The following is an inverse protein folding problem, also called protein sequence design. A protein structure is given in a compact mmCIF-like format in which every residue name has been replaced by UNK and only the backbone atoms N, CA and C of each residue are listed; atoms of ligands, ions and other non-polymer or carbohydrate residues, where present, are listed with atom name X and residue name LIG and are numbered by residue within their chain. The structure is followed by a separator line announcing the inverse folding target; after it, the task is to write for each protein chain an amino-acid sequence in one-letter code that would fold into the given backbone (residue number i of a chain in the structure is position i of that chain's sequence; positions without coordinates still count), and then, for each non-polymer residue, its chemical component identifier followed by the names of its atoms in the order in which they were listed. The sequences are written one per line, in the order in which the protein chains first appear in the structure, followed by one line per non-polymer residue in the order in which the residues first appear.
data_IF_708783494762
#
_entry.id   IF_708783494762
#
_cell.length_a   1.000
_cell.length_b   1.000
_cell.length_c   1.000
_cell.angle_alpha   90.00
_cell.angle_beta   90.00
_cell.angle_gamma   90.00
#
_symmetry.space_group_name_H-M   'P 1'
#
loop_
_entity.id
_entity.type
_entity.pdbx_description
1 polymer ?
#
# COMPACT_ATOMS: atom_id res chain seq x y z
N UNK A 1 -29.33 -21.31 -0.02
CA UNK A 1 -27.74 -20.70 -0.26
C UNK A 1 -27.32 -20.04 0.76
N UNK A 2 -27.75 -19.91 1.46
CA UNK A 2 -26.64 -18.63 3.02
C UNK A 2 -26.15 -20.22 3.84
N UNK A 3 -26.62 -21.71 3.55
CA UNK A 3 -25.90 -22.15 4.44
C UNK A 3 -24.92 -22.44 3.47
N UNK A 4 -24.45 -22.75 2.58
CA UNK A 4 -23.71 -23.08 1.47
C UNK A 4 -22.54 -22.21 1.81
N UNK A 5 -22.08 -20.84 1.63
CA UNK A 5 -21.95 -20.30 1.93
C UNK A 5 -20.91 -20.10 3.30
N UNK A 6 -21.39 -20.79 4.30
CA UNK A 6 -21.38 -20.64 5.40
C UNK A 6 -20.40 -21.98 5.70
N UNK A 7 -20.26 -22.87 4.85
CA UNK A 7 -19.58 -24.07 4.91
C UNK A 7 -18.07 -24.32 4.62
N UNK A 8 -17.69 -24.87 5.77
CA UNK A 8 -15.81 -24.66 5.74
C UNK A 8 -15.42 -25.19 4.59
N UNK A 9 -15.81 -26.34 3.60
CA UNK A 9 -15.40 -26.72 2.34
C UNK A 9 -15.28 -25.61 1.38
N UNK A 10 -16.36 -24.98 1.25
CA UNK A 10 -16.60 -23.49 0.35
C UNK A 10 -15.82 -22.65 0.70
N UNK A 11 -15.81 -21.98 2.09
CA UNK A 11 -15.03 -21.53 2.55
C UNK A 11 -13.53 -21.78 1.86
N UNK A 12 -13.01 -22.79 1.82
CA UNK A 12 -11.58 -23.18 1.53
C UNK A 12 -11.22 -23.44 -0.12
N UNK A 13 -12.47 -23.51 -0.70
CA UNK A 13 -12.58 -23.61 -1.78
C UNK A 13 -12.51 -21.59 -2.54
N UNK A 14 -12.93 -20.68 -1.68
CA UNK A 14 -13.21 -19.47 -1.76
C UNK A 14 -11.54 -18.63 -1.76
N UNK A 15 -10.94 -19.38 -0.99
CA UNK A 15 -9.61 -18.86 -0.28
C UNK A 15 -9.00 -18.90 -1.13
N UNK A 16 -8.92 -20.51 -1.44
CA UNK A 16 -7.88 -20.94 -3.16
C UNK A 16 -8.35 -20.12 -4.43
N UNK A 17 -9.41 -20.21 -4.39
CA UNK A 17 -10.00 -19.27 -5.68
C UNK A 17 -9.50 -17.82 -5.46
N UNK A 18 -9.58 -17.01 -4.51
CA UNK A 18 -9.31 -15.94 -4.33
C UNK A 18 -7.56 -15.88 -4.13
N UNK A 19 -6.88 -16.46 -3.88
CA UNK A 19 -5.39 -16.50 -4.18
C UNK A 19 -4.82 -16.38 -5.17
N UNK A 20 -5.37 -17.21 -6.11
CA UNK A 20 -5.62 -17.11 -7.47
C UNK A 20 -5.73 -15.82 -8.34
N UNK A 21 -6.93 -15.17 -7.83
CA UNK A 21 -7.23 -13.99 -8.22
C UNK A 21 -6.49 -13.31 -7.73
N UNK A 22 -5.83 -13.06 -6.55
CA UNK A 22 -4.98 -12.15 -6.18
C UNK A 22 -3.67 -12.61 -6.89
N UNK A 23 -2.90 -13.25 -7.31
CA UNK A 23 -1.83 -13.65 -7.68
C UNK A 23 -2.07 -12.71 -9.43
N UNK A 24 -2.86 -13.88 -9.67
CA UNK A 24 -2.97 -13.38 -11.15
C UNK A 24 -3.47 -11.66 -11.59
N UNK A 25 -4.01 -11.57 -10.76
CA UNK A 25 -4.52 -9.85 -10.88
C UNK A 25 -3.48 -8.96 -10.51
N UNK A 26 -2.79 -9.30 -9.88
CA UNK A 26 -1.40 -8.47 -9.13
C UNK A 26 -0.49 -9.00 -10.65
N UNK A 27 -0.41 -9.73 -10.97
CA UNK A 27 0.42 -10.34 -12.11
C UNK A 27 -0.03 -9.05 -13.71
N UNK A 28 -0.98 -9.42 -13.55
CA UNK A 28 -1.45 -8.22 -14.87
C UNK A 28 -1.47 -7.12 -14.55
N UNK A 29 -1.92 -6.72 -13.66
CA UNK A 29 -1.36 -5.28 -13.19
C UNK A 29 -0.62 -4.39 -13.43
N UNK A 30 0.87 -5.37 -12.37
CA UNK A 30 1.82 -4.70 -12.47
C UNK A 30 2.83 -4.64 -14.49
N UNK A 31 1.91 -5.78 -14.86
CA UNK A 31 2.52 -5.83 -16.35
C UNK A 31 1.69 -4.80 -17.36
N UNK A 32 0.53 -4.22 -16.85
CA UNK A 32 -0.10 -3.20 -17.31
C UNK A 32 0.47 -1.49 -16.87
N UNK A 33 1.03 -1.81 -15.48
CA UNK A 33 1.56 -0.77 -15.47
C UNK A 33 2.91 -0.64 -16.01
N UNK A 34 3.86 -1.77 -15.77
CA UNK A 34 4.99 -1.39 -16.13
C UNK A 34 5.48 -0.75 -17.80
N UNK A 35 4.31 -1.64 -18.18
CA UNK A 35 4.19 -0.93 -20.08
C UNK A 35 3.74 0.00 -20.18
N UNK A 36 2.97 0.91 -19.38
CA UNK A 36 2.71 2.20 -19.31
C UNK A 36 4.06 2.92 -19.06
N UNK A 37 4.53 2.24 -17.91
CA UNK A 37 5.72 3.09 -17.31
C UNK A 37 7.02 3.43 -18.41
N UNK A 38 6.93 2.37 -19.25
CA UNK A 38 8.20 2.46 -20.30
C UNK A 38 7.86 3.04 -21.41
N UNK A 39 6.26 2.99 -21.90
CA UNK A 39 5.69 3.62 -23.03
C UNK A 39 6.25 5.40 -22.93
N UNK A 40 5.94 5.89 -21.59
CA UNK A 40 5.69 7.19 -21.42
C UNK A 40 7.16 7.46 -20.86
N UNK A 41 7.80 6.83 -20.70
CA UNK A 41 9.63 6.91 -20.39
C UNK A 41 9.23 7.61 -18.83
N UNK A 42 8.01 7.11 -17.79
CA UNK A 42 8.23 7.86 -16.64
C UNK A 42 8.44 6.48 -15.67
N UNK A 43 9.35 7.25 -14.77
CA UNK A 43 10.10 5.71 -13.70
C UNK A 43 9.19 4.98 -12.49
N UNK A 44 9.48 3.98 -12.35
CA UNK A 44 8.56 2.82 -12.35
C UNK A 44 7.74 3.05 -11.41
N UNK A 45 9.05 3.83 -10.22
CA UNK A 45 8.67 4.55 -8.66
C UNK A 45 7.74 5.18 -9.34
N UNK A 46 7.31 6.02 -9.76
CA UNK A 46 6.25 7.42 -10.05
C UNK A 46 4.81 6.64 -10.43
N UNK A 47 4.88 5.51 -11.47
CA UNK A 47 3.38 4.91 -11.13
C UNK A 47 3.39 3.43 -9.93
N UNK A 48 4.19 3.24 -9.57
CA UNK A 48 3.85 2.60 -7.88
C UNK A 48 3.33 3.64 -7.13
N UNK A 49 4.23 4.66 -6.91
CA UNK A 49 3.11 5.87 -5.87
C UNK A 49 1.84 6.61 -6.51
N UNK A 50 1.41 6.70 -7.34
CA UNK A 50 0.30 6.71 -7.86
C UNK A 50 -0.60 5.66 -8.43
N UNK A 51 -0.50 5.46 -9.82
CA UNK A 51 -1.74 4.45 -10.14
C UNK A 51 -1.68 2.98 -9.02
N UNK A 52 -0.44 2.49 -8.96
CA UNK A 52 -0.21 1.60 -8.17
C UNK A 52 -0.99 1.55 -6.66
N UNK A 53 -0.70 2.63 -5.97
CA UNK A 53 -0.67 2.72 -4.79
C UNK A 53 -2.21 2.97 -4.53
N UNK A 54 -2.89 3.94 -5.33
CA UNK A 54 -4.21 4.36 -5.20
C UNK A 54 -4.83 2.77 -5.96
N UNK A 55 -4.97 2.18 -6.21
CA UNK A 55 -5.74 0.73 -7.17
C UNK A 55 -5.86 -0.22 -5.72
N UNK A 56 -4.56 -0.21 -5.02
CA UNK A 56 -4.44 -1.36 -4.08
C UNK A 56 -4.75 -0.79 -3.16
N UNK A 57 -4.77 0.50 -2.60
CA UNK A 57 -5.42 0.63 -1.52
C UNK A 57 -6.84 1.49 -1.41
N UNK A 58 -8.16 0.83 -2.55
CA UNK A 58 -9.40 0.78 -2.53
C UNK A 58 -10.08 0.23 -1.61
N UNK A 59 -9.92 -0.86 -0.94
CA UNK A 59 -10.28 -1.58 -0.18
C UNK A 59 -10.15 -0.41 1.24
N UNK A 60 -8.99 0.36 1.85
CA UNK A 60 -8.87 1.16 2.55
C UNK A 60 -9.97 2.14 2.41
N UNK A 61 -9.63 2.84 1.34
CA UNK A 61 -10.88 3.80 0.98
C UNK A 61 -12.36 3.55 1.45
N UNK A 62 -12.86 2.17 0.86
CA UNK A 62 -14.60 1.92 1.12
C UNK A 62 -14.55 1.20 2.34
N UNK A 63 -13.49 1.10 3.20
CA UNK A 63 -13.58 0.66 4.80
C UNK A 63 -13.68 1.91 5.54
N UNK A 64 -12.81 2.78 4.86
CA UNK A 64 -12.70 4.56 6.04
C UNK A 64 -13.67 5.13 5.77
N UNK A 65 -14.19 5.32 4.31
CA UNK A 65 -15.58 6.28 4.16
C UNK A 65 -16.80 5.47 4.71
N UNK A 66 -16.67 4.35 4.75
CA UNK A 66 -17.98 3.40 5.10
C UNK A 66 -17.91 3.86 6.62
N UNK A 67 -16.80 3.62 7.17
CA UNK A 67 -17.04 3.84 8.66
C UNK A 67 -17.35 5.05 9.04
N UNK A 68 -16.45 6.16 7.91
CA UNK A 68 -17.33 7.95 8.24
C UNK A 68 -19.27 8.05 8.18
N UNK A 69 -19.44 7.45 7.26
CA UNK A 69 -20.76 7.37 6.96
C UNK A 69 -21.60 7.14 7.81
N UNK A 70 -21.32 6.23 8.58
CA UNK A 70 -22.01 5.23 9.56
C UNK A 70 -21.89 5.59 10.93
N UNK A 71 -20.81 6.44 10.95
CA UNK A 71 -20.52 7.27 11.94
C UNK A 71 -19.70 6.19 13.44
N UNK A 72 -19.17 5.60 12.66
CA UNK A 72 -17.58 4.39 13.15
C UNK A 72 -15.98 5.09 13.10
N UNK A 73 -16.28 6.29 12.92
CA UNK A 73 -15.06 7.35 12.34
C UNK A 73 -13.84 7.06 13.59
N UNK A 74 -13.66 6.40 14.70
CA UNK A 74 -12.66 5.63 15.22
C UNK A 74 -11.84 4.52 14.01
N UNK A 75 -12.33 3.52 13.45
CA UNK A 75 -11.95 2.76 12.72
C UNK A 75 -11.10 3.08 11.51
N UNK A 76 -11.70 4.34 10.92
CA UNK A 76 -11.17 5.37 9.79
C UNK A 76 -9.13 5.08 10.07
N UNK A 77 -8.76 5.53 11.46
CA UNK A 77 -7.91 6.21 11.68
C UNK A 77 -7.28 5.07 11.90
N UNK A 78 -7.73 4.09 12.25
CA UNK A 78 -6.55 2.62 12.75
C UNK A 78 -6.80 1.74 11.93
N UNK A 79 -7.62 1.91 10.91
CA UNK A 79 -7.02 1.34 9.50
C UNK A 79 -6.00 2.02 8.85
N UNK A 80 -6.23 3.13 8.21
CA UNK A 80 -5.33 3.85 7.79
C UNK A 80 -3.80 3.52 7.97
N UNK A 81 -3.95 3.61 9.82
CA UNK A 81 -2.65 3.71 10.21
C UNK A 81 -2.08 1.95 10.50
N UNK A 82 -2.31 1.47 10.87
CA UNK A 82 -2.18 -0.19 10.66
C UNK A 82 -1.86 -0.64 9.45
N UNK A 83 -2.56 0.17 8.06
CA UNK A 83 -2.49 -0.32 6.82
C UNK A 83 -0.81 -0.18 6.66
N UNK A 84 -0.54 1.20 7.01
CA UNK A 84 0.58 2.02 6.93
C UNK A 84 1.77 1.55 7.82
N UNK A 85 1.75 0.98 8.66
CA UNK A 85 2.96 0.02 9.84
C UNK A 85 2.56 -0.78 9.04
N UNK A 86 2.02 -2.10 8.41
CA UNK A 86 1.71 -2.96 7.65
C UNK A 86 2.33 -2.97 6.73
N UNK A 87 2.17 -2.05 5.48
CA UNK A 87 3.09 -1.58 4.09
C UNK A 87 4.31 -1.50 4.47
N UNK A 88 4.74 -0.41 5.34
CA UNK A 88 5.81 -0.39 5.52
C UNK A 88 6.73 -1.60 6.30
N UNK A 89 6.24 -2.27 7.18
CA UNK A 89 6.91 -3.24 7.96
C UNK A 89 6.98 -5.03 7.07
N UNK A 90 5.58 -5.56 6.57
CA UNK A 90 5.54 -6.53 6.25
C UNK A 90 6.04 -5.89 5.07
N UNK A 91 5.06 -5.54 4.08
CA UNK A 91 5.07 -5.73 2.50
C UNK A 91 6.87 -5.13 2.00
N UNK A 92 7.22 -4.15 2.78
CA UNK A 92 8.99 -3.76 2.39
C UNK A 92 9.61 -4.95 2.42
N UNK A 93 9.73 -5.80 3.91
CA UNK A 93 10.09 -6.59 4.47
C UNK A 93 9.79 -7.97 3.63
N UNK A 94 9.04 -8.65 3.72
CA UNK A 94 8.74 -9.39 2.63
C UNK A 94 9.11 -9.15 1.11
N UNK A 95 9.11 -8.44 0.53
CA UNK A 95 10.02 -8.45 -0.88
C UNK A 95 11.56 -7.79 -0.69
N UNK A 96 12.07 -7.74 0.44
CA UNK A 96 13.22 -8.24 0.52
C UNK A 96 13.70 -9.76 0.68
N UNK A 97 12.84 -10.78 1.00
CA UNK A 97 12.63 -12.24 1.49
C UNK A 97 13.14 -12.73 -0.17
N UNK A 98 12.63 -12.01 -1.41
CA UNK A 98 13.16 -12.67 -2.70
C UNK A 98 14.06 -11.34 -2.90
N UNK A 99 14.35 -10.16 -3.07
CA UNK A 99 14.89 -9.82 -3.73
C UNK A 99 15.80 -8.84 -2.53
N UNK A 100 16.64 -7.82 -3.09
CA UNK A 100 17.00 -6.50 -2.33
C UNK A 100 16.30 -5.53 -3.13
N UNK A 101 15.75 -4.62 -2.33
CA UNK A 101 15.04 -3.22 -2.58
C UNK A 101 16.12 -2.19 -2.52
N UNK A 102 16.46 -2.15 -4.24
CA UNK A 102 17.34 -0.76 -4.23
C UNK A 102 16.56 0.50 -4.10
N UNK A 103 17.01 1.36 -3.30
CA UNK A 103 16.33 2.43 -3.36
C UNK A 103 17.02 3.76 -3.77
N UNK A 104 16.33 4.87 -4.78
CA UNK A 104 16.81 6.11 -5.35
C UNK A 104 17.41 6.67 -4.11
N UNK A 105 18.77 7.90 -4.63
CA UNK A 105 18.51 8.64 -3.68
C UNK A 105 17.47 10.04 -3.76
N UNK A 106 16.54 10.53 -4.93
CA UNK A 106 15.61 11.02 -4.48
C UNK A 106 14.52 10.19 -3.44
N UNK A 107 13.74 9.29 -3.33
CA UNK A 107 13.22 7.96 -2.32
C UNK A 107 13.93 8.60 -1.20
N UNK A 108 15.23 8.62 -1.20
CA UNK A 108 15.75 9.07 0.25
C UNK A 108 15.38 10.13 1.05
N UNK A 109 15.96 11.03 0.01
CA UNK A 109 15.79 12.56 0.04
C UNK A 109 14.29 13.59 0.06
N UNK A 110 13.43 12.92 -0.73
CA UNK A 110 11.95 13.12 -0.53
C UNK A 110 11.01 12.69 -0.27
N UNK A 111 10.54 11.41 -0.93
CA UNK A 111 9.46 10.49 -0.62
C UNK A 111 9.37 9.74 0.39
N UNK A 112 10.61 8.92 1.25
CA UNK A 112 10.54 8.87 2.89
C UNK A 112 9.87 9.97 3.23
N UNK A 113 11.12 11.42 3.05
CA UNK A 113 10.40 12.56 4.60
C UNK A 113 8.98 12.74 3.98
N UNK A 114 8.47 13.19 2.97
CA UNK A 114 7.29 13.20 2.87
C UNK A 114 6.32 12.36 3.69
N UNK A 115 6.60 10.94 3.38
CA UNK A 115 5.19 9.70 4.05
C UNK A 115 5.62 10.29 5.40
N UNK A 116 7.03 10.46 6.04
CA UNK A 116 6.90 10.78 7.18
C UNK A 116 6.48 12.07 7.96
N UNK A 117 6.16 13.25 7.11
CA UNK A 117 6.19 14.41 7.50
C UNK A 117 4.43 14.29 7.27
N UNK A 118 4.02 13.18 6.57
CA UNK A 118 2.35 13.11 6.15
C UNK A 118 2.18 12.34 7.78
N UNK A 119 3.10 11.38 8.27
CA UNK A 119 2.35 10.81 9.63
C UNK A 119 2.45 11.86 10.59
N UNK A 120 3.34 12.52 10.80
CA UNK A 120 3.77 13.68 11.76
C UNK A 120 2.61 14.77 11.66
N UNK A 121 2.00 15.32 10.88
CA UNK A 121 1.03 16.03 10.59
C UNK A 121 -0.45 15.29 11.30
N UNK A 122 -0.50 14.26 10.94
CA UNK A 122 -1.73 13.24 11.82
C UNK A 122 -1.58 13.05 12.47
N UNK A 123 -0.22 13.36 13.29
CA UNK A 123 -0.14 13.09 14.61
C UNK A 123 -0.83 14.32 15.41
N UNK A 124 0.35 15.37 14.73
CA UNK A 124 -0.19 16.75 15.21
C UNK A 124 -1.60 17.21 15.66
N UNK A 125 -2.47 17.26 14.45
CA UNK A 125 -3.93 18.08 14.01
C UNK A 125 -4.40 16.55 14.94
N UNK A 126 -4.06 15.26 14.73
CA UNK A 126 -5.17 14.43 15.75
C UNK A 126 -4.94 14.55 17.29
N UNK A 127 -3.69 14.91 17.59
CA UNK A 127 -3.31 15.24 19.09
C UNK A 127 -4.01 16.62 19.57
N UNK A 128 -4.41 17.30 18.79
CA UNK A 128 -4.60 18.82 19.06
C UNK A 128 -5.97 18.88 19.67
N UNK A 129 -7.00 18.29 19.32
CA UNK A 129 -8.45 18.19 19.49
C UNK A 129 -9.01 16.51 19.65
N UNK A 130 -8.04 15.53 19.58
CA UNK A 130 -8.30 14.00 19.37
C UNK A 130 -9.66 13.91 18.90
N UNK A 131 -9.38 14.67 17.70
CA UNK A 131 -10.14 14.48 16.68
C UNK A 131 -9.91 15.06 14.92
N UNK A 132 -9.97 14.77 13.68
CA UNK A 132 -9.73 15.58 12.72
C UNK A 132 -11.09 16.10 12.43
N UNK A 133 -11.26 17.42 11.85
CA UNK A 133 -12.69 18.02 11.37
C UNK A 133 -12.84 17.94 10.08
N UNK A 134 -13.48 18.27 9.50
CA UNK A 134 -13.75 18.68 8.06
C UNK A 134 -12.98 19.71 7.52
N UNK A 135 -12.17 20.75 8.43
CA UNK A 135 -11.22 21.68 7.73
C UNK A 135 -9.74 20.43 7.38
N UNK A 136 -9.31 19.56 8.64
CA UNK A 136 -8.39 19.04 8.53
C UNK A 136 -8.45 17.89 7.61
N UNK A 137 -9.60 17.34 7.39
CA UNK A 137 -9.95 16.34 5.94
C UNK A 137 -9.80 17.46 4.71
N UNK A 138 -10.26 18.72 4.64
CA UNK A 138 -10.17 19.29 3.11
C UNK A 138 -8.67 19.73 3.11
N UNK A 139 -7.89 20.17 4.03
CA UNK A 139 -6.55 20.39 4.02
C UNK A 139 -5.71 19.14 3.24
N UNK A 140 -6.03 18.10 4.13
CA UNK A 140 -5.45 16.65 3.58
C UNK A 140 -5.30 16.24 2.28
N UNK A 141 -6.69 16.31 1.72
CA UNK A 141 -7.15 16.01 0.25
C UNK A 141 -6.33 16.97 -0.58
N UNK A 142 -6.35 18.44 -0.28
CA UNK A 142 -5.47 19.33 -0.92
C UNK A 142 -3.82 19.00 -1.01
N UNK A 143 -3.30 18.84 0.25
CA UNK A 143 -2.54 18.39 0.15
C UNK A 143 -1.82 17.21 -0.98
N UNK A 144 -2.60 16.26 -0.73
CA UNK A 144 -3.14 14.79 -1.66
C UNK A 144 -2.90 15.50 -2.99
N UNK A 145 -3.56 16.16 -3.71
CA UNK A 145 -3.66 17.21 -4.90
C UNK A 145 -2.38 17.78 -5.13
N UNK A 146 -1.69 18.11 -4.36
CA UNK A 146 -0.39 19.13 -4.07
C UNK A 146 0.78 17.91 -4.89
N UNK A 147 0.35 16.82 -3.71
CA UNK A 147 1.61 15.69 -3.52
C UNK A 147 1.48 14.97 -5.87
N UNK A 148 0.08 14.81 -5.98
CA UNK A 148 -0.15 14.25 -7.12
C UNK A 148 0.20 15.50 -8.02
N UNK A 149 -0.09 16.97 -8.19
CA UNK A 149 0.96 17.42 -9.56
C UNK A 149 2.30 17.15 -9.02
N UNK A 150 2.88 17.20 -8.15
CA UNK A 150 4.65 16.94 -8.18
C UNK A 150 4.68 16.18 -8.78
N UNK A 151 4.07 14.99 -8.74
CA UNK A 151 4.54 13.59 -8.96
C UNK A 151 4.69 13.65 -10.31
N UNK A 152 3.23 14.15 -10.94
CA UNK A 152 3.12 14.39 -12.67
C UNK A 152 4.22 15.41 -13.33
N UNK A 153 4.78 16.59 -12.33
CA UNK A 153 5.74 17.08 -12.56
C UNK A 153 7.49 16.67 -13.17
N UNK A 154 7.54 15.99 -11.80
CA UNK A 154 8.60 14.89 -11.77
C UNK A 154 8.80 13.78 -13.13
N UNK A 155 7.44 12.88 -13.25
CA UNK A 155 7.58 12.46 -14.28
C UNK A 155 7.90 12.93 -15.99
N UNK A 156 7.09 14.36 -16.05
CA UNK A 156 7.36 15.10 -17.15
C UNK A 156 9.12 15.39 -17.00
N UNK A 157 9.77 16.16 -15.98
CA UNK A 157 11.17 16.03 -15.76
C UNK A 157 11.86 14.84 -16.18
N UNK A 158 11.51 13.77 -15.94
CA UNK A 158 12.34 12.82 -16.04
C UNK A 158 12.04 12.37 -17.32
N UNK A 159 11.37 12.44 -18.33
CA UNK A 159 11.09 12.25 -19.61
C UNK A 159 11.98 12.79 -20.27
N UNK A 160 11.76 14.39 -19.79
CA UNK A 160 12.95 15.37 -20.53
C UNK A 160 14.52 15.19 -20.89
N UNK A 161 14.51 14.43 -19.17
CA UNK A 161 16.42 13.85 -19.46
C UNK A 161 16.51 12.71 -20.00
N UNK A 162 15.61 12.08 -20.47
CA UNK A 162 15.96 10.53 -20.80
C UNK A 162 15.56 10.99 -21.89
N UNK A 163 15.16 11.77 -23.02
CA UNK A 163 15.18 12.32 -24.20
C UNK A 163 16.45 12.95 -24.86
N UNK A 164 17.47 13.53 -24.06
CA UNK A 164 18.77 14.36 -24.04
C UNK A 164 19.40 12.62 -25.04
N UNK A 165 19.58 12.89 -26.04
CA UNK A 165 20.31 12.02 -26.86
C UNK A 165 22.05 12.29 -26.18
N UNK A 166 22.74 11.15 -25.43
CA UNK A 166 24.00 10.37 -25.10
C UNK A 166 24.25 10.06 -23.90
N UNK A 167 23.84 9.85 -23.08
CA UNK A 167 23.95 8.77 -22.02
C UNK A 167 22.82 8.14 -21.27
N UNK A 168 22.89 6.84 -21.48
CA UNK A 168 22.52 5.56 -21.14
C UNK A 168 21.41 4.98 -22.17
N UNK A 169 21.22 4.92 -23.30
CA UNK A 169 21.08 4.52 -24.37
C UNK A 169 20.63 2.93 -24.18
N UNK A 170 22.45 2.40 -24.31
CA UNK A 170 22.65 1.01 -24.27
C UNK A 170 21.88 0.42 -22.77
N UNK A 171 22.00 0.83 -21.74
CA UNK A 171 21.45 -0.12 -20.40
C UNK A 171 20.17 0.09 -20.57
N UNK A 172 19.33 0.57 -20.68
CA UNK A 172 18.10 0.93 -21.37
C UNK A 172 17.35 0.19 -22.25
N UNK A 173 18.15 0.12 -23.74
CA UNK A 173 17.93 -0.87 -24.51
C UNK A 173 18.18 -1.97 -24.26
N UNK A 174 18.93 -2.66 -23.39
CA UNK A 174 19.37 -3.82 -22.93
C UNK A 174 18.34 -4.70 -21.84
N UNK A 175 17.55 -4.11 -21.36
CA UNK A 175 16.90 -4.66 -20.28
C UNK A 175 15.19 -3.87 -21.13
N UNK A 176 14.98 -3.28 -22.70
CA UNK A 176 13.83 -3.32 -23.26
C UNK A 176 13.76 -4.54 -23.88
N UNK A 177 14.92 -4.81 -24.56
CA UNK A 177 14.70 -6.30 -25.34
C UNK A 177 14.02 -7.50 -24.83
N UNK A 178 14.12 -7.64 -23.41
CA UNK A 178 13.28 -9.15 -22.76
C UNK A 178 11.70 -8.75 -22.67
N UNK A 179 11.08 -8.24 -23.00
CA UNK A 179 9.39 -7.34 -22.67
C UNK A 179 8.91 -6.88 -24.45
N UNK A 180 8.16 -7.38 -24.45
CA UNK A 180 6.80 -7.12 -25.66
C UNK A 180 6.24 -5.89 -25.02
N UNK A 181 6.17 -4.68 -25.50
CA UNK A 181 5.34 -3.47 -25.03
C UNK A 181 4.25 -3.72 -25.66
N UNK A 182 3.39 -3.57 -24.43
CA UNK A 182 1.51 -4.30 -24.81
C UNK A 182 1.23 -2.70 -25.77
N UNK A 183 0.19 -2.83 -26.27
CA UNK A 183 -0.56 -1.74 -26.64
C UNK A 183 -1.23 -1.29 -26.08
N UNK A 184 -1.62 0.75 -25.50
CA UNK A 184 -1.43 0.95 -24.95
C UNK A 184 -3.36 0.80 -24.17
N UNK A 185 -4.03 0.18 -25.39
CA UNK A 185 -5.86 -0.63 -25.09
C UNK A 185 -5.76 -2.12 -24.33
N UNK A 186 -4.54 -3.06 -24.31
CA UNK A 186 -3.94 -3.58 -23.74
C UNK A 186 -3.69 -3.33 -22.11
N UNK A 187 -2.65 -2.80 -22.06
CA UNK A 187 -2.44 -2.11 -20.70
C UNK A 187 -3.53 -1.66 -19.87
N UNK A 188 -4.05 -0.80 -20.54
CA UNK A 188 -5.40 -0.44 -19.66
C UNK A 188 -5.98 -1.99 -19.74
N UNK A 189 -6.49 -2.52 -19.92
CA UNK A 189 -7.38 -3.48 -19.58
C UNK A 189 -6.76 -4.40 -18.86
N UNK A 190 -5.28 -4.49 -18.62
CA UNK A 190 -4.83 -5.08 -17.57
C UNK A 190 -4.74 -4.55 -16.43
N UNK A 191 -4.53 -3.37 -16.44
CA UNK A 191 -4.65 -2.49 -15.55
C UNK A 191 -6.38 -2.64 -14.48
N UNK A 192 -6.90 -2.06 -15.42
CA UNK A 192 -8.43 -2.86 -14.56
C UNK A 192 -8.87 -3.64 -14.34
N UNK A 193 -8.63 -4.57 -15.04
CA UNK A 193 -9.17 -6.33 -14.54
C UNK A 193 -8.25 -6.66 -13.45
N UNK A 194 -7.05 -6.74 -14.14
CA UNK A 194 -6.07 -6.85 -12.66
C UNK A 194 -6.42 -6.21 -11.46
N UNK A 195 -6.79 -4.84 -11.23
CA UNK A 195 -7.42 -4.07 -10.15
C UNK A 195 -8.41 -4.89 -9.59
N UNK A 196 -9.15 -5.23 -10.49
CA UNK A 196 -10.37 -5.70 -10.23
C UNK A 196 -10.84 -7.29 -9.59
N UNK A 197 -9.60 -7.92 -10.14
CA UNK A 197 -8.67 -9.28 -9.76
C UNK A 197 -8.66 -9.40 -8.48
N UNK A 198 -7.95 -8.13 -8.36
CA UNK A 198 -7.15 -8.12 -7.02
C UNK A 198 -7.96 -7.39 -6.00
N UNK A 199 -9.00 -6.78 -5.86
CA UNK A 199 -10.12 -6.40 -4.71
C UNK A 199 -10.93 -7.75 -4.57
N UNK A 200 -11.33 -8.45 -5.77
CA UNK A 200 -12.04 -9.49 -5.66
C UNK A 200 -11.60 -10.54 -4.94
N UNK A 201 -10.21 -10.97 -5.25
CA UNK A 201 -9.66 -11.68 -4.78
C UNK A 201 -9.07 -11.72 -3.46
N UNK A 202 -8.92 -10.04 -3.29
CA UNK A 202 -8.66 -9.75 -1.63
C UNK A 202 -10.12 -10.23 -0.34
N UNK A 203 -11.16 -9.75 -1.16
CA UNK A 203 -12.54 -10.05 -0.02
C UNK A 203 -12.80 -11.48 -0.05
N UNK A 204 -12.41 -12.34 -1.21
CA UNK A 204 -12.68 -13.82 -1.29
C UNK A 204 -12.01 -14.41 -0.16
N UNK A 205 -10.28 -13.94 0.09
CA UNK A 205 -9.46 -14.38 0.79
C UNK A 205 -9.72 -14.16 2.20
N UNK A 206 -10.25 -13.02 2.62
CA UNK A 206 -10.68 -12.59 4.13
C UNK A 206 -12.08 -13.36 4.44
N UNK A 207 -12.75 -13.53 3.73
CA UNK A 207 -14.42 -13.95 3.53
C UNK A 207 -14.02 -15.56 4.00
N UNK A 208 -13.54 -16.14 2.90
CA UNK A 208 -12.24 -17.68 3.24
C UNK A 208 -12.29 -17.60 4.64
N UNK A 209 -10.81 -16.71 5.24
CA UNK A 209 -10.14 -17.22 5.90
C UNK A 209 -11.15 -17.13 7.38
N UNK A 210 -11.89 -15.85 7.41
CA UNK A 210 -12.42 -15.66 8.81
C UNK A 210 -13.60 -16.57 9.04
N UNK A 211 -13.97 -17.38 7.84
CA UNK A 211 -15.18 -18.43 8.29
C UNK A 211 -14.60 -19.95 8.30
N UNK A 212 -13.54 -20.36 7.78
CA UNK A 212 -12.54 -21.30 8.37
C UNK A 212 -11.56 -21.00 9.92
N UNK A 213 -11.83 -19.82 10.73
CA UNK A 213 -10.84 -19.25 11.85
C UNK A 213 -12.08 -19.43 12.60
N UNK A 214 -13.45 -19.14 12.32
CA UNK A 214 -14.98 -18.82 13.08
C UNK A 214 -15.01 -20.58 13.26
N UNK A 215 -14.68 -21.19 12.25
CA UNK A 215 -14.75 -22.97 12.57
C UNK A 215 -13.92 -23.21 13.10
N UNK A 216 -12.50 -23.04 13.83
CA UNK A 216 -11.58 -23.50 14.11
C UNK A 216 -11.68 -23.21 15.82
N UNK A 217 -12.95 -21.99 15.98
CA UNK A 217 -13.27 -21.47 17.43
C UNK A 217 -12.29 -20.05 17.62
N UNK A 218 -11.93 -19.34 16.68
CA UNK A 218 -11.32 -17.75 16.96
C UNK A 218 -12.22 -17.58 17.40
N UNK A 219 -11.99 -16.21 18.20
CA UNK A 219 -12.85 -15.42 18.48
C UNK A 219 -13.57 -14.37 17.44
N UNK A 220 -14.40 -13.76 17.37
CA UNK A 220 -14.32 -12.54 16.39
C UNK A 220 -13.82 -11.43 16.02
N UNK A 221 -13.64 -11.32 18.29
CA UNK A 221 -12.66 -10.21 18.17
C UNK A 221 -11.59 -10.28 17.55
N UNK A 222 -10.66 -11.49 17.71
CA UNK A 222 -9.72 -11.96 17.36
C UNK A 222 -9.10 -12.06 15.55
N UNK A 223 -10.19 -12.29 14.82
CA UNK A 223 -10.67 -12.43 13.42
C UNK A 223 -10.78 -11.39 12.73
N UNK A 224 -11.31 -10.01 13.36
CA UNK A 224 -11.43 -8.44 13.44
C UNK A 224 -10.01 -8.29 13.33
N UNK A 225 -9.19 -8.26 14.83
CA UNK A 225 -8.20 -7.65 14.70
C UNK A 225 -7.03 -8.03 14.18
N UNK A 226 -6.93 -9.38 13.38
CA UNK A 226 -6.39 -9.97 12.50
C UNK A 226 -6.37 -10.71 11.11
N UNK A 227 -7.67 -11.32 11.29
CA UNK A 227 -7.42 -11.52 9.85
C UNK A 227 -8.14 -10.52 9.03
N UNK A 228 -8.95 -9.80 8.96
CA UNK A 228 -9.64 -8.08 8.28
C UNK A 228 -9.16 -7.53 8.04
N UNK A 229 -8.38 -6.99 9.59
CA UNK A 229 -7.21 -5.79 9.45
C UNK A 229 -5.46 -6.29 8.59
N UNK A 230 -5.64 -7.49 8.55
CA UNK A 230 -4.29 -8.17 7.37
C UNK A 230 -4.93 -7.88 6.02
N UNK A 231 -6.36 -8.38 5.90
CA UNK A 231 -6.75 -8.22 4.54
C UNK A 231 -7.12 -7.22 3.38
N UNK A 232 -7.02 -6.03 3.89
CA UNK A 232 -7.19 -4.69 3.65
C UNK A 232 -5.93 -4.43 2.67
N UNK A 233 -5.09 -4.64 3.18
CA UNK A 233 -3.75 -4.75 3.19
C UNK A 233 -3.13 -5.91 2.11
N UNK A 234 -3.75 -7.04 1.94
CA UNK A 234 -3.00 -7.71 1.01
C UNK A 234 -2.99 -7.42 -0.51
N UNK A 235 -3.81 -6.79 -1.06
CA UNK A 235 -3.56 -6.08 -2.42
C UNK A 235 -2.18 -5.68 -2.26
N UNK A 236 -1.77 -4.68 -1.50
CA UNK A 236 -0.44 -3.78 -1.05
C UNK A 236 0.79 -5.32 -1.43
N UNK A 237 0.49 -5.98 -0.42
CA UNK A 237 1.25 -7.02 0.08
C UNK A 237 1.63 -7.78 -1.38
N UNK A 238 0.84 -8.59 -1.87
CA UNK A 238 0.75 -9.35 -3.26
C UNK A 238 1.02 -8.89 -4.33
N UNK A 239 0.71 -7.39 -4.65
CA UNK A 239 1.62 -6.46 -6.06
C UNK A 239 2.70 -6.29 -5.74
N UNK A 240 2.95 -5.66 -4.52
CA UNK A 240 4.65 -5.55 -4.32
C UNK A 240 5.58 -6.91 -4.37
N UNK A 241 4.87 -8.25 -3.49
CA UNK A 241 5.98 -9.04 -4.41
C UNK A 241 5.75 -9.35 -5.07
N UNK A 242 4.78 -9.57 -6.43
CA UNK A 242 5.09 -9.69 -7.78
C UNK A 242 5.79 -8.86 -8.61
N UNK A 243 5.67 -7.56 -8.47
CA UNK A 243 6.54 -6.22 -8.68
C UNK A 243 7.93 -6.65 -8.33
N UNK A 244 8.36 -6.94 -7.18
CA UNK A 244 9.73 -7.04 -6.81
C UNK A 244 10.47 -8.65 -7.48
N UNK A 245 9.49 -9.43 -7.83
CA UNK A 245 9.56 -11.22 -7.98
C UNK A 245 9.86 -10.32 -9.80
N UNK A 246 9.60 -9.19 -10.88
CA UNK A 246 9.66 -9.30 -12.07
C UNK A 246 10.69 -8.04 -12.14
N UNK A 247 11.45 -8.21 -11.13
CA UNK A 247 12.41 -6.79 -11.11
C UNK A 247 12.12 -5.56 -11.04
N UNK A 248 10.68 -5.27 -10.79
CA UNK A 248 9.72 -4.08 -11.21
C UNK A 248 10.09 -3.54 -9.42
N UNK A 249 11.27 -3.67 -8.46
CA UNK A 249 11.28 -3.13 -7.18
C UNK A 249 11.25 -1.66 -6.91
N UNK A 250 11.25 -0.91 -8.17
CA UNK A 250 11.14 0.59 -7.93
C UNK A 250 9.44 1.03 -7.62
N UNK A 251 8.74 -0.09 -8.59
CA UNK A 251 7.00 0.01 -8.69
C UNK A 251 6.99 -0.51 -7.40
N UNK A 252 7.62 -1.45 -6.62
CA UNK A 252 7.25 -2.21 -5.44
C UNK A 252 7.16 -1.39 -4.16
N UNK A 253 8.73 -0.61 -4.06
CA UNK A 253 8.55 0.59 -2.95
C UNK A 253 7.75 2.09 -3.10
N UNK A 254 7.49 2.03 -4.22
CA UNK A 254 6.95 3.03 -4.61
C UNK A 254 5.26 2.64 -4.80
N UNK A 255 4.71 1.55 -4.32
CA UNK A 255 3.06 1.39 -4.00
C UNK A 255 3.37 1.54 -2.35
N UNK A 256 4.13 0.75 -1.75
CA UNK A 256 4.25 1.24 -0.56
C UNK A 256 4.66 2.16 0.41
N UNK A 257 5.04 3.58 -0.56
CA UNK A 257 5.45 4.21 -0.03
C UNK A 257 4.13 5.42 -0.14
N UNK A 258 3.68 5.10 -1.53
CA UNK A 258 2.60 5.98 -2.42
C UNK A 258 1.03 5.87 -1.35
N UNK A 259 1.18 4.04 -0.98
CA UNK A 259 -0.44 3.82 -0.43
C UNK A 259 -0.16 4.55 1.07
N UNK A 260 0.90 4.52 1.59
CA UNK A 260 0.96 5.36 3.24
C UNK A 260 0.79 6.66 3.31
N UNK A 261 1.25 7.28 2.08
CA UNK A 261 0.57 8.75 1.96
C UNK A 261 -0.61 8.76 1.26
N UNK A 262 -0.97 7.89 0.67
CA UNK A 262 -2.50 8.00 -0.02
C UNK A 262 -3.35 7.95 1.31
N UNK A 263 -3.18 6.83 2.05
CA UNK A 263 -3.96 6.64 3.39
C UNK A 263 -4.31 7.83 4.08
N UNK A 264 -2.94 8.39 4.39
CA UNK A 264 -3.10 9.67 5.62
C UNK A 264 -4.07 10.52 4.51
N UNK A 265 -3.64 11.13 3.31
CA UNK A 265 -4.08 12.36 3.27
C UNK A 265 -5.25 12.34 2.42
N UNK A 266 -5.14 11.24 1.77
CA UNK A 266 -6.31 11.30 1.04
C UNK A 266 -7.75 10.60 1.57
N UNK A 267 -7.46 9.16 1.89
CA UNK A 267 -8.19 8.15 2.82
C UNK A 267 -8.90 9.09 3.93
N UNK A 268 -8.25 8.89 4.69
CA UNK A 268 -8.15 9.87 5.97
C UNK A 268 -8.80 11.29 5.90
N UNK A 269 -8.33 12.01 4.49
CA UNK A 269 -8.82 13.21 3.97
C UNK A 269 -10.30 13.58 3.87
N UNK A 270 -10.75 12.12 2.97
CA UNK A 270 -12.26 11.97 2.87
C UNK A 270 -12.91 11.48 4.03
N UNK A 271 -12.50 10.82 4.55
CA UNK A 271 -12.94 10.26 5.87
C UNK A 271 -13.48 11.89 6.89
N UNK A 272 -12.89 12.18 7.09
CA UNK A 272 -12.74 13.34 8.19
C UNK A 272 -13.50 14.72 7.25
N UNK A 273 -13.65 14.91 5.80
CA UNK A 273 -14.05 15.47 5.37
C UNK A 273 -15.70 15.12 5.10
N UNK A 274 -16.10 14.30 5.33
CA UNK A 274 -17.24 13.59 5.42
C UNK A 274 -17.51 13.54 6.91
N UNK A 275 -17.07 13.05 7.90
CA UNK A 275 -17.49 12.83 9.00
C UNK A 275 -16.47 13.53 9.94
N UNK A 276 -16.24 14.09 10.86
CA UNK A 276 -15.16 14.43 11.89
C UNK A 276 -14.84 13.05 12.43
N UNK A 277 -13.50 12.70 12.25
CA UNK A 277 -12.89 11.37 12.84
C UNK A 277 -12.41 11.57 14.52
N UNK A 278 -12.51 10.78 14.71
CA UNK A 278 -12.77 10.74 16.32
C UNK A 278 -10.89 10.00 16.52
N UNK A 279 -10.09 10.19 17.55
CA UNK A 279 -8.80 9.65 18.04
C UNK A 279 -9.03 9.84 18.95
N UNK A 280 -8.63 7.94 19.36
CA UNK A 280 -8.88 7.33 20.64
C UNK A 280 -6.76 7.60 20.90
N UNK A 281 -6.72 7.35 22.05
CA UNK A 281 -5.39 7.77 22.77
C UNK A 281 -4.27 6.30 21.93
N UNK A 282 -4.89 5.32 21.65
CA UNK A 282 -4.44 4.09 21.23
C UNK A 282 -4.12 4.67 19.81
N UNK A 283 -4.89 5.32 18.86
CA UNK A 283 -4.69 6.00 17.75
C UNK A 283 -3.06 6.67 17.87
N UNK A 284 -3.06 7.67 19.00
CA UNK A 284 -1.88 8.88 18.91
C UNK A 284 -0.26 7.47 19.35
N UNK A 285 -0.77 6.69 19.94
CA UNK A 285 0.59 5.65 20.37
C UNK A 285 0.67 4.79 19.09
N UNK A 286 -0.23 4.44 17.90
CA UNK A 286 0.14 3.80 16.78
C UNK A 286 0.46 4.66 15.94
N UNK A 287 0.49 5.98 15.66
CA UNK A 287 1.19 6.72 15.11
C UNK A 287 2.10 7.39 15.58
N UNK A 288 2.07 7.00 16.71
CA UNK A 288 3.91 7.49 17.21
C UNK A 288 4.88 5.31 16.82
N UNK A 289 4.61 5.04 16.79
CA UNK A 289 4.69 3.78 15.77
C UNK A 289 5.35 3.77 14.68
N UNK A 290 4.58 4.25 14.54
CA UNK A 290 4.26 4.25 12.48
C UNK A 290 5.40 5.59 12.17
N UNK A 291 5.77 6.53 12.92
CA UNK A 291 6.86 7.64 12.66
C UNK A 291 7.96 6.96 13.13
N UNK A 292 8.19 6.20 13.95
CA UNK A 292 9.43 5.60 14.49
C UNK A 292 9.78 4.34 13.32
N UNK A 293 9.16 3.35 13.04
CA UNK A 293 9.14 2.45 12.06
C UNK A 293 9.46 3.20 10.73
N UNK A 294 9.13 4.30 10.13
CA UNK A 294 9.68 4.87 8.92
C UNK A 294 10.79 5.75 9.13
N UNK A 295 11.17 6.21 10.04
CA UNK A 295 12.40 6.54 10.62
C UNK A 295 13.86 5.32 10.33
N UNK A 296 13.36 4.50 11.45
CA UNK A 296 13.73 3.44 11.11
C UNK A 296 14.13 2.82 9.58
N UNK A 297 13.11 2.19 9.31
CA UNK A 297 13.07 1.86 7.95
C UNK A 297 13.72 2.77 7.10
N UNK A 298 13.50 4.11 6.99
CA UNK A 298 14.53 4.80 6.09
C UNK A 298 16.14 4.97 6.53
N UNK A 299 16.67 5.15 7.97
CA UNK A 299 17.61 5.31 8.36
C UNK A 299 17.99 3.50 7.44
N UNK A 300 17.87 2.48 7.42
CA UNK A 300 18.08 0.95 6.96
C UNK A 300 18.24 1.18 5.24
N UNK A 301 17.24 1.95 4.93
CA UNK A 301 17.54 2.38 3.52
C UNK A 301 18.78 3.09 3.14
N UNK A 302 19.38 4.33 4.37
CA UNK A 302 20.08 5.09 3.71
C UNK A 302 21.48 4.22 3.96
N UNK A 303 21.73 2.90 4.65
CA UNK A 303 23.51 2.78 4.97
C UNK A 303 23.70 2.08 3.56
N UNK A 304 23.41 1.48 2.68
CA UNK A 304 23.60 0.83 1.18
C UNK A 304 22.91 1.73 0.00
N UNK A 305 21.92 2.15 0.24
CA UNK A 305 21.07 2.68 -0.67
C UNK A 305 20.17 1.28 -1.02
N UNK A 306 20.10 0.59 -0.44
CA UNK A 306 18.97 -0.75 -0.44
C UNK A 306 18.80 -1.68 0.68
N UNK A 307 17.38 -2.06 1.10
CA UNK A 307 17.11 -2.55 1.70
C UNK A 307 17.43 -4.66 1.66
N UNK A 308 18.42 -5.07 2.31
CA UNK A 308 18.58 -6.19 2.21
C UNK A 308 17.67 -7.43 2.94
N UNK A 309 18.04 -8.67 2.72
CA UNK A 309 16.75 -9.73 3.52
C UNK A 309 17.03 -9.42 4.66
N UNK A 310 18.17 -9.18 6.10
CA UNK A 310 18.53 -9.05 6.88
C UNK A 310 17.90 -7.92 7.69
N UNK A 311 17.76 -6.87 7.08
CA UNK A 311 16.92 -5.52 7.20
C UNK A 311 15.17 -6.13 7.44
N UNK A 312 14.73 -6.83 6.16
CA UNK A 312 13.57 -7.22 6.00
C UNK A 312 13.05 -8.20 7.18
N UNK A 313 14.11 -8.89 7.72
CA UNK A 313 13.59 -9.63 8.63
C UNK A 313 13.81 -8.73 10.05
N UNK A 314 14.15 -8.21 10.36
CA UNK A 314 14.12 -6.97 11.02
C UNK A 314 12.91 -6.24 11.19
N UNK A 315 12.49 -5.98 10.15
CA UNK A 315 11.28 -5.43 10.15
C UNK A 315 9.99 -6.11 10.30
N UNK A 316 10.12 -7.50 9.72
CA UNK A 316 9.21 -8.91 10.24
C UNK A 316 8.86 -8.79 11.64
N UNK A 317 9.71 -8.72 12.30
CA UNK A 317 10.41 -9.15 13.46
C UNK A 317 9.79 -8.20 14.34
N UNK A 318 10.28 -7.22 13.79
CA UNK A 318 9.62 -5.55 14.95
C UNK A 318 8.21 -5.25 14.32
N UNK A 319 7.11 -5.63 13.50
CA UNK A 319 5.93 -5.87 12.94
C UNK A 319 5.33 -7.17 13.99
N UNK A 320 5.76 -8.27 14.11
CA UNK A 320 5.67 -9.08 15.14
C UNK A 320 5.33 -8.80 16.81
N UNK A 321 6.18 -8.04 16.71
CA UNK A 321 6.28 -7.54 18.51
C UNK A 321 5.29 -6.56 18.51
N UNK A 322 4.75 -5.46 17.38
CA UNK A 322 4.01 -4.58 17.30
C UNK A 322 2.42 -5.32 17.23
N UNK A 323 2.67 -6.26 16.80
CA UNK A 323 1.23 -7.17 17.26
C UNK A 323 0.69 -8.00 18.33
N UNK A 324 1.96 -8.20 18.64
CA UNK A 324 1.21 -9.21 20.50
C UNK A 324 1.39 -7.56 21.51
N UNK A 325 1.93 -6.47 21.00
CA UNK A 325 1.45 -5.74 21.85
C UNK A 325 -0.05 -5.08 21.60
N UNK A 326 -0.70 -5.18 20.60
CA UNK A 326 -1.84 -4.40 20.20
C UNK A 326 -2.56 -5.49 20.72
N UNK A 327 -2.64 -7.17 20.68
CA UNK A 327 -3.29 -8.18 21.09
C UNK A 327 -3.41 -7.71 22.75
N UNK A 328 -1.99 -7.45 23.09
CA UNK A 328 -2.01 -7.34 24.98
C UNK A 328 -2.55 -6.05 25.34
N UNK A 329 -2.89 -4.54 24.80
CA UNK A 329 -4.11 -3.96 25.36
C UNK A 329 -5.07 -3.52 24.98
#
# INVERSE_FOLDING_TARGET
MSDLFQSVPFAVVLLIIGFVFLVKGADAFVEGCSSIARRYHVPSLIIGMTIVAMGTSLPETAVSVTAAITGNNALAVSNAVGSNIFNLMVVVGACTLFTSVAVQVNTLKIDFPISILCAVLLLILGAAGMSLGHIDGVMFIILFLAFILYMIRSAQTSREKNVEPGVEEEEYLLEAEEIQEMSMGKSVIYIILGAAAIAVGSDWVVDGACTVAAAIGISQTLIGLTVVAFGTSLPELVTSIVAARKGEVDMALGNVIGSNIFNILMVLGIAAAISPVAFLTENIIDIAVLIVFSVLGWIMAWTKRELNRKEGIIMLLLYAVYVVYICMR
#
